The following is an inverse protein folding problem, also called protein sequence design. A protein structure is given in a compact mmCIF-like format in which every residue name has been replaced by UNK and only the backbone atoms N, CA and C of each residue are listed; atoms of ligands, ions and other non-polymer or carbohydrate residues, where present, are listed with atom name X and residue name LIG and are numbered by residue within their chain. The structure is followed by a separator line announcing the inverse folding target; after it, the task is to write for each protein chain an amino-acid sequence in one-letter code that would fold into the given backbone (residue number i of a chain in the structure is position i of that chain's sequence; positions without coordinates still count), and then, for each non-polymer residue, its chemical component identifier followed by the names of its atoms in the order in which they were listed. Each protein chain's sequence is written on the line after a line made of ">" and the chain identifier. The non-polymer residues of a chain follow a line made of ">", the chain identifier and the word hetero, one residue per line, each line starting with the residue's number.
data_IF_417999219623
#
_entry.id   IF_417999219623
#
_cell.length_a   1.000
_cell.length_b   1.000
_cell.length_c   1.000
_cell.angle_alpha   90.00
_cell.angle_beta   90.00
_cell.angle_gamma   90.00
#
_symmetry.space_group_name_H-M   'P 1'
#
loop_
_entity.id
_entity.type
_entity.pdbx_description
1 polymer ?
#
# COMPACT_ATOMS: atom_id res chain seq x y z
N UNK A 1 24.81 -11.27 -0.21
CA UNK A 1 24.18 -10.37 0.19
C UNK A 1 22.84 -8.95 -1.08
N UNK A 2 24.27 -9.26 -2.30
CA UNK A 2 23.76 -8.88 -3.63
C UNK A 2 22.73 -9.72 -4.17
N UNK A 3 22.98 -11.01 -4.21
CA UNK A 3 22.22 -11.91 -5.08
C UNK A 3 20.17 -12.02 -4.26
N UNK A 4 20.18 -11.89 -2.69
CA UNK A 4 19.53 -12.00 -2.18
C UNK A 4 18.16 -10.22 -2.20
N UNK A 5 19.55 -9.32 -2.44
CA UNK A 5 18.75 -7.90 -3.04
C UNK A 5 18.41 -7.83 -4.67
N UNK A 6 19.35 -8.97 -5.29
CA UNK A 6 18.45 -8.83 -6.54
C UNK A 6 17.28 -9.98 -6.83
N UNK A 7 17.66 -11.16 -6.08
CA UNK A 7 16.01 -11.95 -5.97
C UNK A 7 14.94 -10.85 -5.08
N UNK A 8 14.95 -10.55 -4.28
CA UNK A 8 13.64 -9.61 -3.88
C UNK A 8 13.55 -8.64 -4.93
N UNK A 9 14.27 -7.73 -5.66
CA UNK A 9 13.94 -6.92 -6.49
C UNK A 9 13.01 -7.70 -7.87
N UNK A 10 13.75 -8.72 -8.17
CA UNK A 10 12.62 -9.21 -9.18
C UNK A 10 11.96 -9.84 -8.67
N UNK A 11 11.25 -10.56 -7.27
CA UNK A 11 10.14 -11.40 -7.00
C UNK A 11 9.13 -9.79 -6.65
N UNK A 12 9.37 -8.24 -6.30
CA UNK A 12 8.55 -7.63 -6.27
C UNK A 12 8.42 -6.78 -7.50
N UNK A 13 9.04 -6.37 -8.36
CA UNK A 13 8.83 -6.42 -9.68
C UNK A 13 8.02 -7.16 -10.44
N UNK A 14 7.77 -9.04 -10.43
CA UNK A 14 6.78 -9.56 -10.83
C UNK A 14 5.31 -9.31 -10.52
N UNK A 15 5.34 -9.18 -9.05
CA UNK A 15 4.22 -8.18 -8.27
C UNK A 15 3.59 -7.64 -8.57
N UNK A 16 4.63 -6.54 -8.60
CA UNK A 16 4.31 -5.25 -9.31
C UNK A 16 4.04 -5.15 -10.72
N UNK A 17 4.17 -5.64 -11.49
CA UNK A 17 3.51 -6.02 -12.81
C UNK A 17 2.26 -7.05 -13.03
N UNK A 18 2.47 -7.73 -11.79
CA UNK A 18 1.09 -8.47 -11.80
C UNK A 18 -0.17 -7.36 -11.18
N UNK A 19 0.33 -6.65 -10.29
CA UNK A 19 -0.68 -6.09 -9.86
C UNK A 19 -0.94 -4.60 -10.96
N UNK A 20 0.09 -4.19 -11.55
CA UNK A 20 -0.88 -3.20 -13.08
C UNK A 20 -1.56 -3.57 -13.68
N UNK A 21 -0.92 -4.94 -13.94
CA UNK A 21 -2.25 -5.61 -15.10
C UNK A 21 -3.77 -5.93 -14.36
N UNK A 22 -3.44 -6.39 -13.19
CA UNK A 22 -4.88 -6.80 -12.37
C UNK A 22 -5.95 -5.41 -11.79
N UNK A 23 -5.23 -4.34 -11.51
CA UNK A 23 -5.70 -3.12 -10.92
C UNK A 23 -6.32 -1.63 -11.76
N UNK A 24 -5.20 -1.83 -13.06
CA UNK A 24 -4.67 -0.33 -13.86
C UNK A 24 -5.49 -0.55 -15.32
N UNK A 25 -5.00 -2.16 -15.65
CA UNK A 25 -5.78 -2.23 -16.98
C UNK A 25 -4.63 -1.54 -17.65
N UNK A 26 -3.06 -0.87 -17.68
CA UNK A 26 -2.29 -0.42 -18.33
C UNK A 26 -1.45 -1.22 -18.55
N UNK A 27 -1.09 -1.42 -19.98
CA UNK A 27 0.26 -1.91 -20.94
C UNK A 27 1.42 -1.87 -20.17
N UNK A 28 1.97 -3.22 -19.72
CA UNK A 28 2.79 -2.59 -18.97
C UNK A 28 3.85 -2.93 -19.86
N UNK A 29 5.33 -2.49 -20.04
CA UNK A 29 6.49 -2.49 -20.79
C UNK A 29 7.34 -3.82 -20.64
N UNK A 30 7.20 -4.74 -22.03
CA UNK A 30 7.25 -5.85 -21.86
C UNK A 30 9.34 -6.03 -21.64
N UNK A 31 10.03 -4.75 -21.06
CA UNK A 31 11.09 -5.42 -20.81
C UNK A 31 11.52 -6.67 -20.11
N UNK A 32 12.76 -6.93 -20.17
CA UNK A 32 12.98 -8.26 -19.61
C UNK A 32 13.02 -8.01 -17.83
N UNK A 33 13.06 -8.48 -16.74
CA UNK A 33 12.29 -8.56 -15.24
C UNK A 33 14.52 -8.39 -14.40
N UNK A 34 14.80 -9.30 -15.14
CA UNK A 34 15.99 -9.58 -14.43
C UNK A 34 17.13 -8.33 -15.00
N UNK A 35 17.50 -7.87 -15.76
CA UNK A 35 18.34 -6.56 -16.33
C UNK A 35 17.72 -5.18 -15.73
N UNK A 36 16.36 -5.18 -15.63
CA UNK A 36 15.66 -4.32 -14.66
C UNK A 36 16.28 -4.02 -13.69
N UNK A 37 15.66 -5.37 -12.95
CA UNK A 37 15.94 -5.26 -11.69
C UNK A 37 17.68 -4.90 -11.19
N UNK A 38 18.32 -5.36 -11.71
CA UNK A 38 19.82 -4.91 -12.10
C UNK A 38 19.80 -3.64 -11.89
N UNK A 39 19.98 -2.82 -13.11
CA UNK A 39 19.76 -1.34 -13.43
C UNK A 39 19.37 -0.46 -12.34
N UNK A 40 17.92 -1.05 -11.51
CA UNK A 40 17.22 -0.42 -10.49
C UNK A 40 18.07 -0.47 -8.78
N UNK A 41 18.83 -1.94 -8.90
CA UNK A 41 19.74 -1.81 -7.67
C UNK A 41 20.94 -1.00 -7.69
N UNK A 42 21.76 -0.63 -8.84
CA UNK A 42 22.82 -0.33 -9.35
C UNK A 42 22.60 1.35 -8.91
N UNK A 43 21.28 1.96 -9.28
CA UNK A 43 20.85 3.17 -9.39
C UNK A 43 20.60 3.83 -7.89
N UNK A 44 19.76 2.53 -7.23
CA UNK A 44 19.75 2.35 -5.77
C UNK A 44 21.02 2.68 -5.04
N UNK A 45 21.82 1.81 -5.07
CA UNK A 45 23.38 2.03 -4.77
C UNK A 45 24.06 3.32 -5.08
N UNK A 46 24.36 3.82 -5.88
CA UNK A 46 24.75 5.01 -6.40
C UNK A 46 24.15 6.26 -5.31
N UNK A 47 22.61 5.93 -5.26
CA UNK A 47 21.89 7.09 -4.60
C UNK A 47 22.14 6.80 -3.06
N UNK A 48 22.35 6.13 -2.89
CA UNK A 48 22.91 5.39 -1.29
C UNK A 48 24.20 5.84 -0.53
N UNK A 49 25.11 5.85 -1.49
CA UNK A 49 26.81 6.25 -1.63
C UNK A 49 26.88 7.93 -0.82
N UNK A 50 26.13 8.51 -0.73
CA UNK A 50 26.42 9.83 -0.82
C UNK A 50 26.01 10.24 1.07
N UNK A 51 25.39 9.27 1.76
CA UNK A 51 25.36 9.30 3.14
C UNK A 51 26.29 9.13 3.65
N UNK A 52 27.09 9.81 4.66
CA UNK A 52 28.00 9.84 5.53
C UNK A 52 27.88 8.57 6.37
N UNK A 53 29.01 7.77 7.25
CA UNK A 53 29.04 7.07 7.96
C UNK A 53 28.29 6.49 8.79
N UNK A 54 27.95 7.49 9.34
CA UNK A 54 26.73 7.90 10.51
C UNK A 54 25.22 7.43 10.22
N UNK A 55 25.05 7.20 8.58
CA UNK A 55 24.04 6.62 8.29
C UNK A 55 23.93 5.32 8.50
N UNK A 56 24.96 4.03 8.87
CA UNK A 56 25.10 3.58 8.41
C UNK A 56 25.36 2.05 9.45
N UNK A 57 24.81 2.91 10.64
CA UNK A 57 24.62 1.97 11.47
C UNK A 57 23.52 2.15 12.20
N UNK A 58 22.31 3.02 11.55
CA UNK A 58 20.88 2.37 11.25
C UNK A 58 20.54 1.40 10.93
N UNK A 59 21.03 0.53 11.08
CA UNK A 59 20.64 -0.91 10.08
C UNK A 59 18.82 -1.08 10.05
N UNK A 60 18.31 -0.43 9.09
CA UNK A 60 17.14 -0.88 8.52
C UNK A 60 17.01 -2.62 9.11
N UNK A 61 16.44 -2.92 9.61
CA UNK A 61 15.72 -3.78 10.41
C UNK A 61 14.58 -3.63 9.67
N UNK A 62 14.25 -4.50 8.47
CA UNK A 62 13.12 -4.27 8.01
C UNK A 62 11.87 -4.05 8.67
N UNK A 63 11.60 -3.00 8.74
CA UNK A 63 10.60 -2.59 9.98
C UNK A 63 9.30 -3.57 9.89
N UNK A 64 9.70 -4.39 10.56
CA UNK A 64 8.51 -5.46 11.08
C UNK A 64 6.87 -4.63 11.20
N UNK A 65 5.77 -4.84 10.68
CA UNK A 65 4.62 -3.90 11.05
C UNK A 65 4.97 -3.48 12.63
N UNK A 66 4.50 -2.85 12.89
CA UNK A 66 4.17 -2.39 13.90
C UNK A 66 3.21 -1.48 14.41
N UNK A 67 1.98 -1.81 15.35
CA UNK A 67 1.09 -1.21 15.44
C UNK A 67 1.62 0.43 15.79
N UNK A 68 1.05 1.37 15.54
CA UNK A 68 1.34 3.31 16.02
C UNK A 68 0.97 2.83 17.47
N UNK A 69 1.95 3.67 18.40
CA UNK A 69 2.14 3.58 19.74
C UNK A 69 0.79 4.82 19.75
N UNK A 70 0.39 4.97 21.15
CA UNK A 70 -1.23 5.09 22.13
C UNK A 70 -1.30 6.91 21.65
N UNK A 71 -0.23 7.36 20.91
CA UNK A 71 -0.56 9.22 20.43
C UNK A 71 -0.44 8.91 18.86
N UNK A 72 -0.13 7.93 18.18
CA UNK A 72 -0.22 8.29 16.77
C UNK A 72 -1.39 7.40 15.93
N UNK A 73 -2.05 7.74 14.90
CA UNK A 73 -3.12 7.44 13.95
C UNK A 73 -2.44 6.64 12.63
N UNK A 74 -3.25 5.52 12.88
CA UNK A 74 -3.29 4.91 11.59
C UNK A 74 -4.47 5.38 10.75
N UNK A 75 -3.56 5.71 9.67
CA UNK A 75 -5.08 6.35 8.13
C UNK A 75 -4.47 4.73 7.05
N UNK A 76 -5.82 4.32 6.92
CA UNK A 76 -5.64 3.32 5.68
C UNK A 76 -6.93 3.99 4.47
N UNK A 77 -6.54 3.81 3.69
CA UNK A 77 -7.50 4.48 2.46
C UNK A 77 -7.53 3.16 1.04
N UNK A 78 -8.49 3.67 0.30
CA UNK A 78 -8.88 2.34 -0.75
C UNK A 78 -9.64 3.02 -1.38
N UNK A 79 -9.62 2.80 -3.08
CA UNK A 79 -10.29 2.99 -3.73
C UNK A 79 -10.74 2.17 -4.75
N UNK A 80 -12.35 2.20 -5.62
CA UNK A 80 -13.15 1.48 -5.73
C UNK A 80 -13.20 2.27 -7.28
N UNK A 81 -12.97 1.92 -8.59
CA UNK A 81 -13.75 2.70 -9.58
C UNK A 81 -14.68 1.48 -10.71
N UNK A 82 -15.41 2.16 -10.91
CA UNK A 82 -16.94 1.77 -11.18
C UNK A 82 -16.80 2.28 -12.72
N UNK A 83 -15.97 1.77 -13.88
CA UNK A 83 -15.82 2.37 -15.38
C UNK A 83 -17.19 1.98 -15.70
N UNK A 84 -18.11 1.38 -15.78
CA UNK A 84 -19.17 1.48 -16.23
C UNK A 84 -20.32 1.96 -15.68
N UNK A 85 -20.17 2.83 -14.68
CA UNK A 85 -21.48 4.02 -14.16
C UNK A 85 -20.22 5.23 -14.13
N UNK A 86 -18.94 5.28 -14.92
CA UNK A 86 -18.02 6.51 -14.38
C UNK A 86 -17.91 6.92 -12.77
N UNK A 87 -17.78 6.19 -12.10
CA UNK A 87 -17.62 6.59 -10.63
C UNK A 87 -16.63 5.99 -10.08
N UNK A 88 -16.17 6.96 -9.27
CA UNK A 88 -14.94 6.36 -8.10
C UNK A 88 -15.89 6.42 -6.85
N UNK A 89 -15.56 5.27 -5.94
CA UNK A 89 -15.55 5.55 -4.47
C UNK A 89 -14.10 5.09 -3.71
N UNK A 90 -14.05 6.24 -2.84
CA UNK A 90 -13.31 6.48 -1.51
C UNK A 90 -13.29 6.28 -0.66
N UNK A 91 -12.41 5.04 0.08
CA UNK A 91 -12.57 4.92 1.44
C UNK A 91 -11.34 5.33 2.27
N UNK A 92 -11.48 5.77 3.56
CA UNK A 92 -11.50 6.38 4.41
C UNK A 92 -11.27 5.89 5.68
N UNK A 93 -10.25 5.03 6.67
CA UNK A 93 -9.98 5.22 7.85
C UNK A 93 -9.14 5.42 8.42
N UNK A 94 -9.41 6.30 9.90
CA UNK A 94 -8.67 6.88 10.55
C UNK A 94 -8.74 6.22 12.23
N UNK A 95 -7.62 5.35 12.70
CA UNK A 95 -7.78 4.72 13.94
C UNK A 95 -6.46 5.07 14.93
N UNK A 96 -6.47 4.64 15.95
CA UNK A 96 -5.95 4.57 17.11
C UNK A 96 -4.65 3.29 16.80
N UNK A 97 -3.81 3.10 18.38
CA UNK A 97 -2.99 1.62 18.31
C UNK A 97 -3.63 0.35 18.40
N UNK A 98 -4.71 0.09 18.60
CA UNK A 98 -6.04 -0.80 18.79
C UNK A 98 -6.46 -1.67 18.39
N UNK A 99 -5.69 -1.93 16.96
CA UNK A 99 -6.39 -2.62 16.14
C UNK A 99 -5.95 -3.62 14.99
N UNK A 100 -6.83 -4.96 14.62
CA UNK A 100 -6.57 -5.88 14.03
C UNK A 100 -5.83 -5.97 12.42
N UNK A 101 -5.64 -6.71 11.45
CA UNK A 101 -4.66 -6.66 10.40
C UNK A 101 -5.84 -6.41 9.39
N UNK A 102 -7.85 -6.57 9.59
CA UNK A 102 -8.36 -6.36 9.21
C UNK A 102 -8.79 -5.21 8.78
N UNK A 103 -8.33 -3.91 8.90
CA UNK A 103 -8.52 -2.77 8.79
C UNK A 103 -8.43 -1.99 7.14
N UNK A 104 -7.94 -2.64 6.23
CA UNK A 104 -7.95 -2.58 4.77
C UNK A 104 -9.26 -3.39 4.39
N UNK A 105 -9.89 -4.13 4.53
CA UNK A 105 -11.41 -4.50 4.35
C UNK A 105 -12.05 -3.50 4.46
N UNK A 106 -12.11 -3.00 6.09
CA UNK A 106 -12.71 -1.60 6.04
C UNK A 106 -13.09 -0.48 5.14
N UNK A 107 -11.53 -0.26 4.80
CA UNK A 107 -11.41 0.66 3.80
C UNK A 107 -11.48 0.55 2.66
N UNK A 108 -11.91 -1.06 2.23
CA UNK A 108 -12.26 -1.07 1.13
C UNK A 108 -13.83 -1.41 1.16
N UNK A 109 -14.47 -1.57 1.44
CA UNK A 109 -15.95 -1.48 1.97
C UNK A 109 -16.13 -0.26 1.82
N UNK A 110 -16.03 0.53 2.81
CA UNK A 110 -15.86 2.37 2.87
C UNK A 110 -15.78 2.61 0.77
N UNK A 111 -15.11 1.95 0.27
CA UNK A 111 -15.15 2.46 -0.80
C UNK A 111 -16.14 2.05 -1.51
N UNK A 112 -16.27 1.06 -1.78
CA UNK A 112 -17.48 0.22 -2.12
C UNK A 112 -18.79 0.78 -2.00
N UNK A 113 -19.08 1.49 -0.67
CA UNK A 113 -19.92 2.33 -0.50
C UNK A 113 -19.90 3.67 -0.97
N UNK A 114 -18.73 4.32 -1.11
CA UNK A 114 -18.40 5.64 -2.10
C UNK A 114 -19.11 5.44 -3.45
N UNK A 115 -19.06 3.95 -3.86
CA UNK A 115 -19.57 3.97 -5.39
C UNK A 115 -20.92 4.84 -5.58
N UNK A 116 -22.07 4.40 -3.87
CA UNK A 116 -23.44 4.13 -3.97
C UNK A 116 -23.99 5.76 -3.48
N UNK A 117 -23.29 6.61 -3.30
CA UNK A 117 -23.76 7.47 -2.37
C UNK A 117 -23.40 8.84 -3.68
N UNK A 118 -23.86 9.97 -3.59
CA UNK A 118 -23.42 11.08 -4.06
C UNK A 118 -23.17 12.17 -3.19
N UNK A 119 -22.63 12.39 -2.11
CA UNK A 119 -21.93 12.93 -1.15
C UNK A 119 -21.08 13.00 -0.03
N UNK A 120 -19.86 13.29 0.23
CA UNK A 120 -19.39 12.63 1.28
C UNK A 120 -19.65 12.15 2.78
N UNK A 121 -19.24 11.26 3.13
CA UNK A 121 -20.22 10.72 4.10
C UNK A 121 -18.92 10.53 5.16
N UNK A 122 -19.65 10.53 6.40
CA UNK A 122 -18.48 10.80 7.65
C UNK A 122 -19.32 10.36 8.91
N UNK A 123 -18.30 9.04 9.21
CA UNK A 123 -18.88 8.42 10.82
C UNK A 123 -17.87 9.07 11.70
N UNK A 124 -18.32 9.14 13.12
CA UNK A 124 -17.42 9.34 14.39
C UNK A 124 -17.78 8.13 14.91
N UNK A 125 -16.63 7.95 15.76
CA UNK A 125 -16.70 6.35 16.81
C UNK A 125 -17.13 5.25 16.11
N UNK A 126 -18.87 5.32 15.33
CA UNK A 126 -19.38 4.33 15.06
C UNK A 126 -19.20 4.06 13.58
N UNK A 127 -19.52 2.89 13.17
CA UNK A 127 -19.16 2.01 11.18
C UNK A 127 -20.74 2.66 11.10
N UNK A 128 -20.49 2.35 9.79
CA UNK A 128 -22.09 2.31 8.95
C UNK A 128 -22.22 1.03 8.99
N UNK A 129 -23.44 0.11 9.16
CA UNK A 129 -24.36 -1.44 9.58
C UNK A 129 -23.33 -2.32 8.76
N UNK A 130 -23.25 -1.71 7.44
CA UNK A 130 -22.06 -2.26 6.60
C UNK A 130 -21.25 -2.50 6.27
N UNK A 131 -20.49 -2.00 7.45
CA UNK A 131 -19.20 -2.28 7.88
C UNK A 131 -19.09 -2.43 9.25
N UNK A 132 -19.56 -3.01 10.28
CA UNK A 132 -20.17 -2.98 11.52
C UNK A 132 -19.59 -4.62 11.66
N UNK A 133 -19.86 -4.94 10.56
CA UNK A 133 -19.41 -6.56 11.36
C UNK A 133 -18.07 -7.47 11.09
N UNK A 134 -17.50 -6.03 10.23
CA UNK A 134 -15.98 -6.56 9.90
C UNK A 134 -15.71 -6.48 11.49
N UNK A 135 -14.85 -7.58 12.17
CA UNK A 135 -14.05 -7.38 13.46
C UNK A 135 -12.86 -5.96 13.18
N UNK A 136 -13.06 -4.96 13.79
CA UNK A 136 -12.08 -3.90 13.76
C UNK A 136 -11.20 -3.86 14.71
#
# INVERSE_FOLDING_TARGET
>A
MEEFELLCTVLWRVWFRRNVRVHESASVEEGDIVPWAKSYLEEFKRADGLGTDEAKMVMKSVARWQPPTEREFKLNVDAVIDSVRGRVGIGIIIRDAFTPWEANKAAHSLAQIGLTVESDLFWFEDLPPSVADLQL
#
